data_IF_101832502741
#
_entry.id   IF_101832502741
#
_cell.length_a   1.000
_cell.length_b   1.000
_cell.length_c   1.000
_cell.angle_alpha   90.00
_cell.angle_beta   90.00
_cell.angle_gamma   90.00
#
_symmetry.space_group_name_H-M   'P 1'
#
loop_
_entity.id
_entity.type
_entity.pdbx_description
1 polymer ?
#
# COMPACT_ATOMS: atom_id res chain seq x y z
N UNK A 1 5.16 -3.26 17.30
CA UNK A 1 4.20 -3.36 16.37
C UNK A 1 3.65 -1.60 15.95
N UNK A 2 3.90 -1.38 14.75
CA UNK A 2 3.57 0.15 13.85
C UNK A 2 2.65 -0.28 12.96
N UNK A 3 1.65 0.87 12.70
CA UNK A 3 0.73 0.68 11.74
C UNK A 3 1.07 2.15 10.91
N UNK A 4 0.88 2.29 9.51
CA UNK A 4 0.91 3.26 9.20
C UNK A 4 -0.21 3.18 8.10
N UNK A 5 -0.79 4.94 8.29
CA UNK A 5 -1.91 4.47 7.59
C UNK A 5 -1.70 5.34 6.03
N UNK A 6 -1.55 4.58 5.08
CA UNK A 6 -1.38 5.28 3.91
C UNK A 6 -2.54 5.59 2.81
N UNK A 7 -3.58 4.74 3.19
CA UNK A 7 -5.10 5.87 2.74
C UNK A 7 -6.33 4.76 3.79
N UNK A 8 -7.00 6.01 3.44
CA UNK A 8 -8.79 5.64 4.36
C UNK A 8 -9.93 6.07 3.27
N UNK A 9 -9.88 6.39 2.37
CA UNK A 9 -11.10 6.67 1.28
C UNK A 9 -11.62 5.37 0.71
N UNK A 10 -12.86 4.90 1.00
CA UNK A 10 -13.36 4.20 -0.39
C UNK A 10 -13.76 4.11 -1.92
N UNK A 11 -14.23 3.33 -2.63
CA UNK A 11 -14.05 4.01 -3.77
C UNK A 11 -13.31 4.54 -4.63
N UNK A 12 -12.93 5.81 -4.26
CA UNK A 12 -12.13 6.41 -5.28
C UNK A 12 -11.32 7.89 -4.01
N UNK A 13 -9.94 8.10 -4.47
CA UNK A 13 -9.06 8.87 -4.06
C UNK A 13 -9.39 10.34 -4.11
N UNK A 14 -9.21 11.14 -2.93
CA UNK A 14 -9.68 12.65 -3.18
C UNK A 14 -8.43 13.39 -3.67
N UNK A 15 -8.12 14.65 -3.53
CA UNK A 15 -6.96 15.46 -3.16
C UNK A 15 -6.47 15.12 -2.36
N UNK A 16 -5.23 14.51 -1.63
CA UNK A 16 -4.12 14.20 -0.49
C UNK A 16 -5.23 13.48 0.13
N UNK A 17 -5.89 12.58 -0.19
CA UNK A 17 -6.49 11.06 0.01
C UNK A 17 -6.41 9.70 -0.40
N UNK A 18 -5.71 9.00 -0.47
CA UNK A 18 -5.18 7.70 -0.87
C UNK A 18 -6.51 6.78 -0.72
N UNK A 19 -7.00 5.96 -1.36
CA UNK A 19 -7.60 4.50 -1.06
C UNK A 19 -7.48 3.83 -0.26
N UNK A 20 -7.86 2.64 0.38
CA UNK A 20 -7.23 1.77 1.28
C UNK A 20 -6.05 1.16 1.37
N UNK A 21 -5.26 1.27 2.51
CA UNK A 21 -3.79 0.49 2.27
C UNK A 21 -2.85 1.46 3.44
N UNK A 22 -2.69 0.26 4.43
CA UNK A 22 -1.70 0.78 5.19
C UNK A 22 -0.45 -0.20 5.16
N UNK A 23 1.14 0.43 5.76
CA UNK A 23 1.55 -0.43 6.36
C UNK A 23 1.94 -0.89 7.76
N UNK A 24 2.18 -2.24 7.86
CA UNK A 24 2.39 -2.17 9.16
C UNK A 24 3.76 -3.30 9.64
N UNK A 25 4.15 -2.76 10.46
CA UNK A 25 5.64 -3.17 10.68
C UNK A 25 5.95 -3.73 11.88
N UNK A 26 6.01 -5.08 12.07
CA UNK A 26 6.09 -6.00 13.74
C UNK A 26 7.62 -6.59 13.49
N UNK A 27 8.38 -6.68 14.55
CA UNK A 27 9.74 -7.60 14.78
C UNK A 27 10.76 -8.06 13.29
N UNK A 28 10.60 -6.49 12.33
CA UNK A 28 11.70 -6.39 10.92
C UNK A 28 11.01 -6.81 10.02
N UNK A 29 9.46 -7.42 10.05
CA UNK A 29 8.60 -7.95 8.67
C UNK A 29 7.45 -6.07 8.33
N UNK A 30 7.31 -6.16 7.02
CA UNK A 30 7.19 -5.06 6.37
C UNK A 30 5.70 -5.77 5.79
N UNK A 31 3.94 -6.02 6.01
CA UNK A 31 3.50 -6.21 5.27
C UNK A 31 2.35 -4.94 4.84
N UNK A 32 2.21 -4.52 3.95
CA UNK A 32 0.98 -4.18 3.11
C UNK A 32 -0.17 -4.56 3.51
N UNK A 33 -1.40 -4.32 3.79
CA UNK A 33 -3.03 -4.43 3.62
C UNK A 33 -3.28 -3.34 3.12
N UNK A 34 -3.95 -4.53 1.85
CA UNK A 34 -4.45 -3.33 0.68
C UNK A 34 -3.26 -2.11 -0.29
N UNK A 35 -3.85 -2.02 -1.23
CA UNK A 35 -3.01 -1.16 -2.48
C UNK A 35 -3.92 -0.54 -3.33
N UNK A 36 -4.72 0.04 -2.56
CA UNK A 36 -5.65 0.92 -3.07
C UNK A 36 -5.01 2.25 -4.10
N UNK A 37 -5.77 2.84 -4.99
CA UNK A 37 -5.43 4.30 -5.77
C UNK A 37 -4.89 4.89 -4.77
N UNK A 38 -3.78 5.26 -5.53
CA UNK A 38 -2.76 6.31 -4.88
C UNK A 38 -2.46 6.45 -3.25
N UNK A 39 -1.62 5.08 -2.92
CA UNK A 39 -0.82 4.56 -1.88
C UNK A 39 0.39 4.04 -2.23
N UNK A 40 0.92 4.05 -3.59
CA UNK A 40 2.15 3.91 -4.03
C UNK A 40 3.27 4.99 -3.45
N UNK A 41 2.42 6.46 -3.72
CA UNK A 41 3.85 6.94 -3.62
C UNK A 41 4.03 7.31 -1.96
N UNK A 42 2.44 7.43 -1.16
CA UNK A 42 3.05 7.70 0.01
C UNK A 42 3.33 6.46 0.63
N UNK A 43 3.64 5.27 0.52
CA UNK A 43 4.27 3.96 0.62
C UNK A 43 6.22 4.20 0.51
N UNK A 44 6.33 4.92 -0.50
CA UNK A 44 7.64 5.11 -1.07
C UNK A 44 8.09 6.08 -0.27
N UNK A 45 7.29 7.51 0.32
CA UNK A 45 7.93 8.60 1.85
C UNK A 45 8.25 7.63 2.68
N UNK A 46 8.07 6.23 3.24
CA UNK A 46 8.49 5.33 4.34
C UNK A 46 9.38 4.33 3.88
N UNK A 47 9.59 3.75 2.91
CA UNK A 47 10.37 2.73 2.50
C UNK A 47 10.22 2.39 0.90
N UNK A 48 11.76 1.54 0.12
CA UNK A 48 11.98 1.25 -1.04
C UNK A 48 10.64 0.04 -1.09
N UNK A 49 9.94 -0.17 -2.25
CA UNK A 49 9.06 -1.37 -2.87
C UNK A 49 9.80 -2.17 -2.76
N UNK A 50 11.22 -2.75 -2.65
CA UNK A 50 11.92 -4.04 -2.28
C UNK A 50 12.13 -4.18 -0.68
N UNK A 51 11.77 -3.35 0.17
CA UNK A 51 11.26 -3.51 1.34
C UNK A 51 10.24 -4.16 2.21
N UNK A 52 9.13 -4.55 1.32
CA UNK A 52 8.11 -5.58 1.32
C UNK A 52 8.10 -6.77 1.18
N UNK A 53 7.82 -6.93 2.61
CA UNK A 53 8.05 -8.63 2.65
C UNK A 53 7.47 -9.27 1.83
N UNK A 54 5.82 -8.56 2.19
CA UNK A 54 4.32 -9.73 1.68
C UNK A 54 3.41 -7.94 1.46
N UNK A 55 2.48 -8.14 0.70
CA UNK A 55 0.93 -8.17 0.09
C UNK A 55 -0.24 -8.57 0.44
N UNK A 56 -1.05 -8.35 1.61
CA UNK A 56 -2.57 -9.41 1.84
C UNK A 56 -3.74 -7.98 1.31
N UNK A 57 -4.13 -8.35 0.16
CA UNK A 57 -5.20 -7.91 -0.71
C UNK A 57 -6.43 -8.61 0.25
N UNK A 58 -7.72 -7.49 0.63
CA UNK A 58 -8.90 -7.72 1.00
C UNK A 58 -10.07 -8.41 -0.01
N UNK A 59 -10.09 -7.44 -0.96
CA UNK A 59 -10.42 -8.33 -1.98
C UNK A 59 -10.51 -7.55 -3.81
N UNK A 60 -10.57 -8.07 -4.54
CA UNK A 60 -10.84 -7.36 -6.14
C UNK A 60 -11.24 -6.28 -6.30
N UNK A 61 -11.82 -4.97 -5.33
CA UNK A 61 -12.01 -3.78 -5.84
C UNK A 61 -11.06 -2.92 -5.62
N UNK A 62 -10.57 -1.75 -6.92
CA UNK A 62 -9.82 -1.04 -7.14
C UNK A 62 -9.53 -0.44 -5.86
N UNK A 63 -10.51 0.13 -5.25
CA UNK A 63 -9.82 0.94 -3.85
C UNK A 63 -9.04 -0.16 -2.92
N UNK A 64 -8.85 -1.23 -3.33
CA UNK A 64 -8.01 -2.04 -2.58
C UNK A 64 -6.77 -2.67 -3.31
N UNK A 65 -6.81 -2.39 -4.56
CA UNK A 65 -5.36 -3.31 -5.43
C UNK A 65 -5.04 -2.75 -6.35
N UNK A 66 -5.61 -1.48 -6.92
CA UNK A 66 -5.21 -0.20 -8.38
C UNK A 66 -3.70 -0.42 -8.00
N UNK A 67 -3.03 0.05 -6.95
CA UNK A 67 -1.63 0.14 -6.87
C UNK A 67 -0.83 -1.09 -6.74
N UNK A 68 -1.58 -2.21 -6.52
CA UNK A 68 -0.25 -3.51 -6.81
C UNK A 68 0.65 -3.77 -7.63
N UNK A 69 0.10 -3.52 -8.75
CA UNK A 69 0.66 -3.70 -10.20
C UNK A 69 1.92 -2.29 -9.83
N UNK A 70 1.33 -1.04 -10.15
CA UNK A 70 2.96 -0.46 -9.91
C UNK A 70 3.47 -0.72 -9.05
N UNK A 71 3.29 -1.10 -8.16
CA UNK A 71 4.30 -1.76 -6.49
C UNK A 71 5.36 -2.96 -7.50
N UNK A 72 4.49 -3.68 -7.73
CA UNK A 72 5.04 -4.71 -8.78
C UNK A 72 5.86 -4.45 -9.79
N UNK A 73 5.65 -3.43 -10.58
CA UNK A 73 6.78 -3.02 -11.25
C UNK A 73 8.09 -1.99 -10.75
N UNK A 74 8.01 -1.69 -9.63
CA UNK A 74 8.82 -0.52 -8.97
C UNK A 74 9.57 -1.46 -8.28
N UNK A 75 9.48 -2.89 -7.77
CA UNK A 75 10.42 -3.78 -7.67
C UNK A 75 11.27 -4.34 -8.50
N UNK A 76 12.48 -4.35 -8.18
CA UNK A 76 14.01 -4.76 -8.91
C UNK A 76 13.76 -6.22 -8.73
N UNK A 77 13.71 -6.81 -9.78
CA UNK A 77 14.08 -8.53 -10.29
C UNK A 77 15.45 -8.82 -10.32
#
# INVERSE_FOLDING_TARGET
MRITVLGSCGAWPTAGRACSGFLVEHDGFRLLVDMGYATLPRLLSHLEADQVDAVWISHGHPDHCADLNPLLRDRKS
#
